data_IF_616271937742
#
_entry.id   IF_616271937742
#
_cell.length_a   1.000
_cell.length_b   1.000
_cell.length_c   1.000
_cell.angle_alpha   90.00
_cell.angle_beta   90.00
_cell.angle_gamma   90.00
#
_symmetry.space_group_name_H-M   'P 1'
#
loop_
_entity.id
_entity.type
_entity.pdbx_description
1 polymer ?
#
# COMPACT_ATOMS: atom_id res chain seq x y z
N UNK A 1 -23.60 -4.17 -16.41
CA UNK A 1 -22.08 -4.95 -15.51
C UNK A 1 -22.40 -4.94 -14.18
N UNK A 2 -23.68 -4.59 -13.18
CA UNK A 2 -24.36 -5.63 -12.05
C UNK A 2 -24.56 -6.89 -12.06
N UNK A 3 -25.49 -6.99 -13.23
CA UNK A 3 -25.98 -8.15 -13.79
C UNK A 3 -24.88 -9.23 -14.46
N UNK A 4 -24.05 -8.83 -15.07
CA UNK A 4 -22.68 -9.72 -15.42
C UNK A 4 -22.02 -10.16 -13.93
N UNK A 5 -21.68 -9.12 -13.34
CA UNK A 5 -20.75 -9.97 -11.96
C UNK A 5 -21.83 -10.75 -11.28
N UNK A 6 -23.40 -10.43 -10.91
CA UNK A 6 -24.20 -11.26 -10.72
C UNK A 6 -24.07 -12.42 -11.13
N UNK A 7 -24.04 -12.66 -12.27
CA UNK A 7 -24.29 -13.88 -12.69
C UNK A 7 -22.82 -14.77 -13.14
N UNK A 8 -21.86 -13.82 -12.67
CA UNK A 8 -20.47 -15.12 -12.67
C UNK A 8 -20.68 -15.28 -10.89
N UNK A 9 -20.75 -14.42 -10.01
CA UNK A 9 -20.97 -15.14 -8.72
C UNK A 9 -22.03 -15.94 -8.52
N UNK A 10 -23.31 -16.26 -9.23
CA UNK A 10 -24.34 -17.08 -9.48
C UNK A 10 -23.45 -18.48 -9.74
N UNK A 11 -23.16 -18.51 -11.32
CA UNK A 11 -22.12 -19.76 -11.45
C UNK A 11 -21.27 -20.28 -10.43
N UNK A 12 -20.66 -19.07 -9.68
CA UNK A 12 -19.67 -19.54 -9.14
C UNK A 12 -19.76 -20.22 -7.86
N UNK A 13 -21.05 -19.82 -7.06
CA UNK A 13 -21.70 -20.66 -5.90
C UNK A 13 -22.37 -21.91 -6.58
N UNK A 14 -23.04 -22.00 -8.07
CA UNK A 14 -23.41 -23.35 -8.59
C UNK A 14 -22.03 -24.68 -8.38
N UNK A 15 -20.89 -23.95 -8.61
CA UNK A 15 -20.02 -24.58 -8.65
C UNK A 15 -19.06 -24.99 -7.64
N UNK A 16 -19.58 -24.73 -6.47
CA UNK A 16 -19.15 -24.45 -4.89
C UNK A 16 -18.00 -23.69 -4.69
N UNK A 17 -17.79 -22.54 -5.39
CA UNK A 17 -16.67 -21.70 -4.87
C UNK A 17 -17.46 -20.99 -3.05
N UNK A 18 -16.04 -20.97 -2.18
CA UNK A 18 -16.61 -20.62 -1.06
C UNK A 18 -16.76 -19.55 -0.65
N UNK A 19 -15.62 -18.28 -1.54
CA UNK A 19 -15.49 -17.20 -1.40
C UNK A 19 -15.49 -16.49 -2.79
N UNK A 20 -15.49 -15.37 -3.01
CA UNK A 20 -15.20 -14.63 -4.08
C UNK A 20 -14.98 -12.66 -3.35
N UNK A 21 -13.97 -12.36 -4.29
CA UNK A 21 -13.62 -10.86 -3.72
C UNK A 21 -13.61 -10.07 -5.12
N UNK A 22 -14.67 -9.01 -4.82
CA UNK A 22 -15.07 -7.92 -5.39
C UNK A 22 -13.71 -6.67 -5.16
N UNK A 23 -12.63 -6.35 -5.98
CA UNK A 23 -12.01 -5.03 -6.26
C UNK A 23 -12.39 -4.44 -6.37
N UNK A 24 -12.83 -2.89 -5.82
CA UNK A 24 -12.77 -1.90 -6.22
C UNK A 24 -12.20 -1.53 -7.87
N UNK A 25 -12.83 -1.27 -8.81
CA UNK A 25 -12.11 -0.92 -10.15
C UNK A 25 -11.35 0.17 -10.02
N UNK A 26 -10.18 0.20 -10.27
CA UNK A 26 -9.29 1.43 -10.38
C UNK A 26 -8.90 1.73 -11.69
N UNK A 27 -8.61 3.16 -11.64
CA UNK A 27 -7.21 3.82 -13.10
C UNK A 27 -5.99 2.91 -12.37
N UNK A 28 -5.35 2.96 -13.69
CA UNK A 28 -4.26 2.22 -13.92
C UNK A 28 -3.09 2.76 -15.25
N UNK A 29 -1.91 3.10 -15.13
CA UNK A 29 -1.06 3.21 -16.38
C UNK A 29 -1.68 2.60 -17.38
N UNK A 30 -2.21 1.37 -17.35
CA UNK A 30 -2.88 0.26 -18.68
C UNK A 30 -3.93 0.52 -18.83
N UNK A 31 -5.02 1.08 -18.07
CA UNK A 31 -6.55 0.53 -18.71
C UNK A 31 -7.22 2.48 -18.32
N UNK A 32 -6.44 3.31 -18.04
CA UNK A 32 -6.92 4.83 -17.85
C UNK A 32 -7.46 5.03 -19.45
N UNK A 33 -6.83 5.27 -20.52
CA UNK A 33 -7.42 5.58 -21.27
C UNK A 33 -8.57 4.80 -22.03
N UNK A 34 -8.72 3.58 -21.81
CA UNK A 34 -9.65 2.44 -22.13
C UNK A 34 -11.09 3.09 -21.11
N UNK A 35 -10.83 3.23 -19.71
CA UNK A 35 -11.99 3.75 -18.90
C UNK A 35 -12.23 4.72 -19.50
N UNK A 36 -11.76 5.90 -19.45
CA UNK A 36 -12.12 7.34 -19.83
C UNK A 36 -12.83 7.30 -21.04
N UNK A 37 -12.64 6.42 -22.29
CA UNK A 37 -13.39 6.57 -23.82
C UNK A 37 -14.56 5.89 -23.14
N UNK A 38 -14.65 4.88 -22.11
CA UNK A 38 -16.01 4.80 -22.03
C UNK A 38 -16.52 5.23 -20.84
N UNK A 39 -16.61 6.65 -20.52
CA UNK A 39 -16.39 7.71 -19.99
C UNK A 39 -16.89 7.56 -18.08
N UNK A 40 -16.21 6.89 -17.80
CA UNK A 40 -15.68 6.59 -16.36
C UNK A 40 -14.61 7.55 -15.71
N UNK A 41 -14.89 8.10 -14.66
CA UNK A 41 -14.14 8.86 -14.09
C UNK A 41 -13.52 8.83 -12.68
N UNK A 42 -12.70 9.52 -12.31
CA UNK A 42 -12.28 9.27 -11.01
C UNK A 42 -12.96 9.74 -9.81
N UNK A 43 -13.10 8.61 -8.71
CA UNK A 43 -13.84 9.24 -7.44
C UNK A 43 -13.82 9.97 -6.64
N UNK A 44 -12.62 10.60 -6.46
CA UNK A 44 -11.73 11.32 -5.85
C UNK A 44 -10.41 11.61 -6.06
N UNK A 45 -9.59 12.56 -5.27
CA UNK A 45 -8.53 12.65 -5.24
C UNK A 45 -7.12 12.11 -4.89
N UNK A 46 -7.86 11.36 -3.79
CA UNK A 46 -7.00 10.38 -2.89
C UNK A 46 -6.89 9.04 -3.15
N UNK A 47 -7.35 8.59 -4.17
CA UNK A 47 -7.42 7.05 -4.69
C UNK A 47 -7.89 7.49 -6.02
N UNK A 48 -7.04 5.85 -6.82
CA UNK A 48 -7.35 5.52 -8.27
C UNK A 48 -8.57 5.03 -8.60
N UNK A 49 -9.46 4.93 -7.48
CA UNK A 49 -10.47 4.61 -8.12
C UNK A 49 -11.76 4.73 -8.56
N UNK A 50 -12.05 4.06 -9.53
CA UNK A 50 -13.34 4.22 -10.55
C UNK A 50 -14.33 5.14 -9.51
N UNK A 51 -15.11 6.47 -9.87
CA UNK A 51 -16.48 6.58 -9.45
C UNK A 51 -17.74 5.68 -9.80
N UNK A 52 -18.55 5.35 -8.89
CA UNK A 52 -19.56 4.57 -8.78
C UNK A 52 -19.19 2.75 -8.88
N UNK A 53 -17.90 2.46 -8.30
CA UNK A 53 -17.60 0.99 -8.24
C UNK A 53 -18.06 0.72 -7.31
N UNK A 54 -17.63 1.26 -6.02
CA UNK A 54 -18.14 0.75 -4.87
C UNK A 54 -19.75 0.61 -4.49
N UNK A 55 -20.18 1.46 -5.12
CA UNK A 55 -21.81 1.62 -5.80
C UNK A 55 -22.87 0.39 -5.92
N UNK A 56 -21.84 -0.13 -7.13
CA UNK A 56 -21.69 -1.23 -7.76
C UNK A 56 -22.04 -2.43 -7.52
N UNK A 57 -20.88 -2.77 -6.48
CA UNK A 57 -20.27 -3.85 -5.90
C UNK A 57 -21.46 -3.73 -4.63
N UNK A 58 -21.96 -2.60 -4.19
CA UNK A 58 -22.35 -2.92 -2.77
C UNK A 58 -24.05 -3.63 -3.67
N UNK A 59 -24.39 -2.91 -4.61
CA UNK A 59 -25.89 -3.24 -5.29
C UNK A 59 -25.54 -5.19 -5.75
N UNK A 60 -24.41 -5.21 -5.88
CA UNK A 60 -24.18 -6.81 -6.39
C UNK A 60 -24.06 -7.56 -4.76
N UNK A 61 -23.32 -7.68 -4.04
CA UNK A 61 -23.76 -7.86 -2.44
C UNK A 61 -24.73 -7.90 -2.34
N UNK A 62 -26.15 -6.81 -1.97
CA UNK A 62 -27.63 -7.18 -1.48
C UNK A 62 -28.01 -8.36 -2.65
N UNK A 63 -27.57 -8.33 -3.52
CA UNK A 63 -28.12 -9.37 -4.70
C UNK A 63 -27.64 -10.52 -4.59
N UNK A 64 -26.90 -10.68 -4.10
CA UNK A 64 -26.26 -12.11 -3.23
C UNK A 64 -27.12 -12.19 -2.07
N UNK A 65 -26.85 -11.79 -1.13
CA UNK A 65 -27.36 -11.78 -0.04
C UNK A 65 -29.15 -12.24 -0.12
N UNK A 66 -29.99 -11.22 -1.00
CA UNK A 66 -31.44 -11.74 -1.28
C UNK A 66 -31.71 -13.40 -2.32
N UNK A 67 -30.35 -13.79 -2.34
CA UNK A 67 -30.47 -15.01 -3.26
C UNK A 67 -30.25 -16.22 -2.71
N UNK A 68 -29.91 -16.29 -1.17
CA UNK A 68 -29.56 -16.94 -0.25
C UNK A 68 -28.36 -18.10 -1.02
N UNK A 69 -27.31 -17.33 -1.50
CA UNK A 69 -26.29 -18.06 -2.07
C UNK A 69 -25.46 -18.40 -0.73
N UNK A 70 -24.74 -19.40 -0.90
CA UNK A 70 -24.06 -20.36 -0.03
C UNK A 70 -21.96 -19.33 -0.08
N UNK A 71 -22.05 -18.67 -1.20
CA UNK A 71 -20.89 -18.06 -1.26
C UNK A 71 -20.69 -16.98 -0.76
N UNK A 72 -19.38 -16.59 0.02
CA UNK A 72 -18.94 -15.53 0.94
C UNK A 72 -18.84 -14.63 0.04
N UNK A 73 -18.74 -13.57 -0.15
CA UNK A 73 -18.68 -12.10 -1.09
C UNK A 73 -18.43 -10.81 -0.44
N UNK A 74 -16.86 -11.19 -0.52
CA UNK A 74 -15.51 -9.92 -0.11
C UNK A 74 -15.74 -8.92 -0.91
N UNK A 75 -15.86 -7.40 -0.39
CA UNK A 75 -15.56 -6.21 -1.12
C UNK A 75 -14.10 -5.47 -0.46
N UNK A 76 -13.39 -5.26 -1.45
CA UNK A 76 -12.00 -4.51 -1.21
C UNK A 76 -12.09 -3.67 -1.51
N UNK A 77 -11.69 -2.36 -1.05
CA UNK A 77 -11.41 -0.54 -1.41
C UNK A 77 -10.60 -0.62 -1.72
N UNK A 78 -10.36 0.52 -2.51
CA UNK A 78 -8.95 1.30 -3.18
C UNK A 78 -8.61 1.71 -1.88
N UNK A 79 -9.03 2.16 -0.97
CA UNK A 79 -8.50 3.37 0.22
C UNK A 79 -7.99 2.08 1.36
N UNK A 80 -8.81 1.15 1.74
CA UNK A 80 -8.07 -0.16 2.16
C UNK A 80 -6.93 -0.47 2.06
N UNK A 81 -6.82 -1.15 0.48
CA UNK A 81 -5.47 -1.14 -0.15
C UNK A 81 -4.26 -0.55 0.28
N UNK A 82 -5.10 0.61 -0.02
CA UNK A 82 -3.63 1.95 -0.16
C UNK A 82 -3.25 2.07 1.46
N UNK A 83 -4.42 2.53 2.63
CA UNK A 83 -4.25 2.96 3.31
C UNK A 83 -3.72 2.26 4.32
N UNK A 84 -4.27 1.06 4.63
CA UNK A 84 -4.26 -0.41 5.17
C UNK A 84 -3.05 -1.38 5.09
N UNK A 85 -3.49 -2.29 3.70
CA UNK A 85 -2.44 -3.02 3.20
C UNK A 85 -1.44 -2.53 2.61
N UNK A 86 -1.09 -2.07 2.34
CA UNK A 86 0.08 -1.25 2.04
C UNK A 86 1.25 -0.58 2.77
N UNK A 87 0.25 0.50 3.80
CA UNK A 87 0.55 0.93 4.93
C UNK A 87 1.78 -0.36 6.02
N UNK A 88 0.88 -1.37 6.22
CA UNK A 88 1.10 -2.71 6.76
C UNK A 88 2.31 -3.38 6.48
N UNK A 89 2.39 -3.51 5.03
CA UNK A 89 3.51 -4.05 4.22
C UNK A 89 4.87 -3.23 4.29
N UNK A 90 4.86 -2.21 4.36
CA UNK A 90 5.83 -1.19 4.29
C UNK A 90 6.10 -1.34 5.25
N UNK A 91 5.47 -1.01 6.65
CA UNK A 91 5.79 -1.13 8.49
C UNK A 91 6.96 -2.37 8.73
N UNK A 92 6.46 -3.32 7.93
CA UNK A 92 6.91 -5.12 7.76
C UNK A 92 8.27 -4.52 7.71
N UNK A 93 8.66 -4.84 6.27
CA UNK A 93 9.64 -4.29 5.73
C UNK A 93 10.51 -3.64 6.62
N UNK A 94 9.88 -2.36 6.66
CA UNK A 94 11.28 -1.16 7.70
C UNK A 94 11.05 -1.84 8.78
N UNK A 95 10.28 -2.49 9.74
CA UNK A 95 11.23 -3.26 10.80
C UNK A 95 11.90 -4.45 10.79
N UNK A 96 11.71 -5.00 9.30
CA UNK A 96 13.18 -6.36 9.20
C UNK A 96 14.21 -5.53 8.50
N UNK A 97 14.07 -4.77 8.03
CA UNK A 97 15.71 -4.00 7.62
C UNK A 97 15.75 -2.54 7.64
N UNK A 98 15.14 -2.34 8.90
CA UNK A 98 16.16 -1.04 9.95
C UNK A 98 16.70 -1.94 10.57
N UNK A 99 18.33 -0.65 10.22
CA UNK A 99 19.34 -0.85 11.38
C UNK A 99 18.96 0.00 12.06
N UNK A 100 20.22 0.41 13.26
CA UNK A 100 19.80 0.57 14.76
C UNK A 100 20.33 1.82 14.70
N UNK A 101 20.72 2.66 13.65
CA UNK A 101 20.86 4.55 13.53
C UNK A 101 19.74 5.14 12.48
N UNK A 102 18.36 4.04 12.13
CA UNK A 102 17.73 4.36 11.30
C UNK A 102 16.32 4.62 12.30
N UNK A 103 15.90 5.52 12.07
CA UNK A 103 13.93 5.79 12.91
C UNK A 103 13.31 5.17 11.90
N UNK A 104 12.38 4.01 12.57
CA UNK A 104 11.26 3.88 11.57
C UNK A 104 10.19 4.98 11.76
N UNK A 105 9.47 5.69 10.60
CA UNK A 105 8.49 6.37 11.01
C UNK A 105 7.03 6.00 10.91
N UNK A 106 6.01 6.84 11.29
CA UNK A 106 4.24 6.21 10.97
C UNK A 106 4.13 5.52 9.97
N UNK A 107 4.55 5.93 8.91
CA UNK A 107 4.43 5.55 7.85
C UNK A 107 5.39 4.34 7.32
N UNK A 108 6.10 3.68 8.09
CA UNK A 108 7.22 2.89 7.43
C UNK A 108 8.42 3.53 6.67
N UNK A 109 8.66 4.48 6.45
CA UNK A 109 9.64 4.73 5.81
C UNK A 109 10.91 5.12 6.44
N UNK A 110 12.05 4.86 6.65
CA UNK A 110 13.52 4.94 7.43
C UNK A 110 14.13 5.97 6.90
N UNK A 111 14.21 6.98 8.37
CA UNK A 111 14.77 8.03 8.80
C UNK A 111 16.32 7.65 9.65
N UNK A 112 17.39 8.82 8.75
CA UNK A 112 18.70 8.79 9.42
C UNK A 112 19.13 9.92 9.33
N UNK A 113 19.80 10.55 10.20
CA UNK A 113 21.07 11.65 10.35
C UNK A 113 22.05 11.26 9.40
N UNK A 114 22.61 12.42 8.37
CA UNK A 114 23.57 12.49 7.74
C UNK A 114 24.40 13.64 7.75
N UNK A 115 25.72 13.24 8.33
CA UNK A 115 26.76 14.29 9.02
C UNK A 115 27.82 14.02 7.98
N UNK A 116 28.70 15.13 7.80
CA UNK A 116 29.64 15.10 6.11
C UNK A 116 30.34 16.55 6.73
N UNK A 117 32.00 15.99 6.18
CA UNK A 117 33.14 17.36 6.54
C UNK A 117 33.85 17.64 5.16
N UNK A 118 34.41 18.71 4.99
CA UNK A 118 35.17 18.81 4.47
C UNK A 118 36.23 18.59 4.64
N UNK A 119 36.40 19.16 6.03
CA UNK A 119 37.39 19.45 6.36
C UNK A 119 38.04 18.21 7.04
N UNK A 120 37.42 17.33 7.54
CA UNK A 120 37.77 15.96 8.71
C UNK A 120 37.32 14.74 8.06
N UNK A 121 38.72 13.97 7.84
CA UNK A 121 38.66 13.02 7.44
C UNK A 121 37.47 12.04 8.30
N UNK A 122 36.51 10.95 7.55
CA UNK A 122 35.64 10.28 8.06
C UNK A 122 36.21 9.73 9.19
N UNK A 123 37.33 8.89 9.51
CA UNK A 123 37.65 8.41 10.90
C UNK A 123 37.50 9.36 11.54
N UNK A 124 38.25 10.33 11.18
CA UNK A 124 38.30 11.95 12.66
C UNK A 124 37.13 12.49 13.02
N UNK A 125 36.32 12.30 12.09
CA UNK A 125 34.72 12.77 11.90
C UNK A 125 33.90 11.69 13.10
N UNK A 126 34.43 10.44 12.63
CA UNK A 126 33.53 9.41 14.00
C UNK A 126 34.29 9.53 15.45
N UNK A 127 35.41 9.34 15.08
CA UNK A 127 36.35 9.77 16.66
C UNK A 127 36.21 11.01 17.45
N UNK A 128 36.04 12.18 16.74
CA UNK A 128 34.93 12.88 17.51
C UNK A 128 33.89 13.24 17.60
N UNK A 129 32.60 12.41 16.91
CA UNK A 129 31.32 12.15 17.63
C UNK A 129 31.25 10.84 18.42
N UNK A 130 32.26 10.34 18.62
CA UNK A 130 32.17 9.22 19.92
C UNK A 130 32.70 10.16 21.21
N UNK A 131 33.75 10.75 21.31
CA UNK A 131 34.57 11.24 22.27
C UNK A 131 34.04 12.71 22.85
N UNK A 132 33.75 13.52 21.92
CA UNK A 132 33.11 15.01 22.54
C UNK A 132 31.68 14.32 22.64
N UNK A 133 30.72 13.38 21.95
CA UNK A 133 29.40 13.92 22.30
C UNK A 133 28.84 12.49 22.36
N UNK A 134 29.47 11.39 22.90
CA UNK A 134 29.56 9.87 23.59
C UNK A 134 28.23 9.19 22.85
N UNK A 135 28.39 9.53 21.36
CA UNK A 135 27.30 8.29 20.40
C UNK A 135 28.19 7.02 20.33
N UNK A 136 27.16 5.90 20.26
CA UNK A 136 27.12 4.96 20.66
C UNK A 136 27.87 4.11 18.94
N UNK A 137 28.57 3.30 19.03
CA UNK A 137 29.04 2.80 17.80
C UNK A 137 28.14 2.41 17.04
N UNK A 138 26.77 1.66 17.86
CA UNK A 138 25.57 1.09 16.65
C UNK A 138 24.84 2.10 16.03
N UNK A 139 24.59 3.56 16.74
CA UNK A 139 23.91 4.36 16.00
C UNK A 139 25.14 5.05 14.82
N UNK A 140 26.54 4.53 14.63
CA UNK A 140 27.71 5.65 13.51
C UNK A 140 27.36 4.55 12.21
N UNK A 141 27.25 4.51 11.10
CA UNK A 141 27.60 4.16 10.09
C UNK A 141 28.29 5.03 9.28
N UNK A 142 29.81 4.57 8.90
CA UNK A 142 30.63 5.00 7.70
C UNK A 142 29.76 4.77 6.51
N UNK A 143 29.70 5.52 5.32
CA UNK A 143 29.52 5.94 4.41
C UNK A 143 30.64 6.53 3.65
N UNK A 144 31.42 5.83 2.56
CA UNK A 144 32.11 6.13 1.78
C UNK A 144 31.76 6.83 0.35
N UNK A 145 30.67 6.43 0.26
CA UNK A 145 29.72 6.98 -1.34
C UNK A 145 29.40 8.39 -1.02
N UNK A 146 29.55 9.08 -2.06
CA UNK A 146 29.21 10.97 -2.22
C UNK A 146 27.30 10.53 -2.23
N UNK A 147 27.02 11.67 -1.68
CA UNK A 147 25.70 11.92 -1.63
C UNK A 147 25.17 12.42 -2.90
#
# INVERSE_FOLDING_TARGET
>A
MENEIFSMISWANNIGVKWINLNELEFSETNAEKLIKRGFTVKDDISAAVKGSQESANKVIDMVFNNDFEIGVHYCSSSFKDGVQLKNRIMRRAKNIAKEYEIISDEGTLLKGVIYSKNLSLKKLYDLLKQEFNIEDKLLFLNNQPL
#
